data_IF_232163336731
#
_entry.id   IF_232163336731
#
_cell.length_a   1.000
_cell.length_b   1.000
_cell.length_c   1.000
_cell.angle_alpha   90.00
_cell.angle_beta   90.00
_cell.angle_gamma   90.00
#
_symmetry.space_group_name_H-M   'P 1'
#
loop_
_entity.id
_entity.type
_entity.pdbx_description
1 polymer ?
#
# COMPACT_ATOMS: atom_id res chain seq x y z
N UNK A 1 -9.29 28.09 -24.71
CA UNK A 1 -10.38 27.86 -23.62
C UNK A 1 -9.95 26.98 -22.60
N UNK A 2 -9.78 26.88 -21.39
CA UNK A 2 -9.37 25.66 -20.59
C UNK A 2 -11.00 25.07 -19.92
N UNK A 3 -10.28 24.06 -21.00
CA UNK A 3 -11.83 22.78 -20.84
C UNK A 3 -12.06 22.73 -19.25
N UNK A 4 -13.54 22.38 -19.00
CA UNK A 4 -13.81 22.49 -17.47
C UNK A 4 -13.27 21.07 -17.18
N UNK A 5 -12.96 21.06 -16.10
CA UNK A 5 -12.25 19.48 -15.21
C UNK A 5 -13.74 19.03 -15.00
N UNK A 6 -13.36 18.15 -15.41
CA UNK A 6 -14.07 16.51 -14.88
C UNK A 6 -13.45 15.91 -13.85
N UNK A 7 -14.59 15.43 -13.06
CA UNK A 7 -14.41 13.55 -12.62
C UNK A 7 -14.10 12.99 -13.08
N UNK A 8 -13.39 11.61 -13.26
CA UNK A 8 -12.55 10.82 -13.94
C UNK A 8 -14.03 9.74 -13.23
N UNK A 9 -14.73 9.71 -12.03
CA UNK A 9 -15.50 8.66 -11.74
C UNK A 9 -16.64 9.40 -10.65
N UNK A 10 -17.81 9.16 -10.43
CA UNK A 10 -18.76 9.44 -9.65
C UNK A 10 -18.83 8.08 -9.04
N UNK A 11 -18.88 8.12 -7.56
CA UNK A 11 -19.37 6.90 -6.90
C UNK A 11 -18.54 6.94 -5.91
N UNK A 12 -18.23 5.51 -5.25
CA UNK A 12 -17.50 5.16 -4.50
C UNK A 12 -16.09 4.11 -4.35
N UNK A 13 -14.96 4.48 -4.16
CA UNK A 13 -14.33 3.21 -3.87
C UNK A 13 -14.42 2.82 -3.20
N UNK A 14 -14.33 0.85 -2.84
CA UNK A 14 -14.48 0.35 -1.64
C UNK A 14 -13.49 -0.12 -1.39
N UNK A 15 -12.90 -0.97 -2.08
CA UNK A 15 -11.94 -1.87 -1.52
C UNK A 15 -10.32 -1.46 -3.06
N UNK A 16 -9.82 -2.01 -2.62
CA UNK A 16 -7.95 -2.07 -3.59
C UNK A 16 -8.81 -2.33 -5.22
N UNK A 17 -9.36 -3.39 -5.43
CA UNK A 17 -9.79 -3.72 -6.84
C UNK A 17 -10.82 -2.49 -7.14
N UNK A 18 -11.77 -2.31 -6.99
CA UNK A 18 -12.25 -0.89 -7.15
C UNK A 18 -11.61 0.24 -7.74
N UNK A 19 -10.23 0.72 -7.08
CA UNK A 19 -9.47 1.51 -7.70
C UNK A 19 -8.72 0.78 -8.70
N UNK A 20 -8.27 -0.52 -8.96
CA UNK A 20 -7.85 -1.00 -9.93
C UNK A 20 -8.40 -0.79 -11.28
N UNK A 21 -9.91 -1.20 -11.44
CA UNK A 21 -10.83 -1.50 -12.34
C UNK A 21 -10.64 0.47 -12.53
N UNK A 22 -10.77 1.15 -12.11
CA UNK A 22 -10.80 2.65 -12.32
C UNK A 22 -9.04 2.86 -12.84
N UNK A 23 -8.05 2.61 -12.56
CA UNK A 23 -6.93 2.67 -13.38
C UNK A 23 -6.99 2.30 -14.63
N UNK A 24 -7.68 0.75 -14.49
CA UNK A 24 -7.73 0.73 -15.63
C UNK A 24 -8.85 0.43 -17.06
N UNK A 25 -9.47 1.42 -16.23
CA UNK A 25 -10.10 2.21 -17.21
C UNK A 25 -9.60 3.30 -18.11
N UNK A 26 -8.84 4.17 -17.22
CA UNK A 26 -8.40 5.26 -17.56
C UNK A 26 -6.91 4.90 -18.40
N UNK A 27 -6.19 3.54 -18.12
CA UNK A 27 -5.51 2.83 -19.23
C UNK A 27 -5.90 2.62 -20.36
N UNK A 28 -7.36 1.98 -20.45
CA UNK A 28 -7.62 1.61 -22.24
C UNK A 28 -9.03 2.55 -22.40
N UNK A 29 -8.48 3.99 -21.95
CA UNK A 29 -8.85 4.79 -22.61
C UNK A 29 -10.80 5.44 -22.19
N UNK A 30 -11.64 4.02 -22.03
CA UNK A 30 -12.59 4.25 -21.43
C UNK A 30 -12.73 5.62 -20.50
N UNK A 31 -12.14 6.03 -19.58
CA UNK A 31 -11.66 6.97 -18.43
C UNK A 31 -10.63 7.96 -19.03
N UNK A 32 -10.76 9.03 -18.31
CA UNK A 32 -10.10 10.00 -18.99
C UNK A 32 -9.24 10.36 -17.60
N UNK A 33 -7.80 10.15 -17.53
CA UNK A 33 -7.16 11.13 -16.45
C UNK A 33 -7.71 12.32 -16.26
N UNK A 34 -7.11 12.81 -15.84
CA UNK A 34 -7.44 14.54 -15.36
C UNK A 34 -6.06 15.17 -15.58
N UNK A 35 -5.72 16.32 -16.81
CA UNK A 35 -4.87 16.30 -17.08
C UNK A 35 -3.93 17.50 -16.50
N UNK A 36 -5.13 18.53 -15.40
CA UNK A 36 -4.31 19.37 -14.63
C UNK A 36 -5.40 19.62 -13.16
N UNK A 37 -4.84 20.65 -12.53
CA UNK A 37 -5.21 20.53 -10.76
C UNK A 37 -6.64 21.48 -10.92
N UNK A 38 -7.27 21.20 -10.07
CA UNK A 38 -9.02 22.20 -10.07
C UNK A 38 -8.00 23.64 -9.79
N UNK A 39 -8.95 24.31 -10.50
CA UNK A 39 -8.80 25.57 -10.25
C UNK A 39 -10.04 26.13 -9.23
N UNK A 40 -9.42 27.32 -8.39
CA UNK A 40 -10.12 27.88 -6.95
C UNK A 40 -11.75 28.04 -7.54
N UNK A 41 -12.00 28.47 -8.50
CA UNK A 41 -13.35 28.22 -9.31
C UNK A 41 -13.96 26.68 -9.24
N UNK A 42 -13.59 26.05 -9.59
CA UNK A 42 -13.99 25.29 -9.66
C UNK A 42 -14.08 24.06 -8.53
N UNK A 43 -13.21 24.36 -7.46
CA UNK A 43 -13.07 23.55 -6.01
C UNK A 43 -14.82 23.19 -5.77
N UNK A 44 -15.39 24.06 -5.71
CA UNK A 44 -16.82 23.91 -5.05
C UNK A 44 -17.46 22.56 -5.48
N UNK A 45 -17.45 22.76 -7.04
CA UNK A 45 -18.18 21.87 -7.90
C UNK A 45 -17.41 20.46 -7.77
N UNK A 46 -15.88 20.00 -7.90
CA UNK A 46 -15.15 19.26 -7.95
C UNK A 46 -15.06 18.35 -6.43
N UNK A 47 -14.65 19.06 -5.65
CA UNK A 47 -14.41 18.73 -4.17
C UNK A 47 -16.00 18.28 -3.11
N UNK A 48 -16.35 17.17 -3.60
CA UNK A 48 -17.55 16.67 -3.40
C UNK A 48 -18.13 15.53 -3.20
N UNK A 49 -18.23 15.35 -2.29
CA UNK A 49 -18.96 13.32 -2.06
C UNK A 49 -19.14 12.77 -3.38
N UNK A 50 -18.82 11.81 -3.53
CA UNK A 50 -18.98 10.59 -4.96
C UNK A 50 -17.46 11.08 -5.97
N UNK A 51 -17.11 12.24 -5.64
CA UNK A 51 -15.92 12.28 -6.95
C UNK A 51 -14.74 11.79 -6.88
N UNK A 52 -13.70 10.98 -7.65
CA UNK A 52 -13.29 9.98 -8.12
C UNK A 52 -12.11 11.48 -9.07
N UNK A 53 -11.29 11.35 -8.82
CA UNK A 53 -10.06 11.72 -10.05
C UNK A 53 -8.71 10.95 -9.85
N UNK A 54 -8.01 10.30 -11.17
CA UNK A 54 -6.94 9.74 -11.23
C UNK A 54 -6.54 10.95 -12.19
N UNK A 55 -5.06 10.86 -12.02
CA UNK A 55 -4.52 11.25 -12.26
C UNK A 55 -3.05 10.97 -12.72
N UNK A 56 -2.01 10.93 -13.80
CA UNK A 56 -0.50 10.36 -14.09
C UNK A 56 0.45 11.19 -13.60
N UNK A 57 1.59 11.32 -13.37
CA UNK A 57 1.98 12.42 -12.86
C UNK A 57 2.88 13.43 -13.77
N UNK A 58 3.58 12.48 -14.99
CA UNK A 58 3.93 13.31 -15.94
C UNK A 58 3.60 14.19 -16.70
N UNK A 59 2.42 13.81 -17.32
CA UNK A 59 1.05 14.08 -18.72
C UNK A 59 0.45 15.59 -17.58
N UNK A 60 0.90 15.03 -16.59
CA UNK A 60 -0.14 16.45 -15.55
C UNK A 60 0.27 17.21 -14.97
N UNK A 61 1.59 16.89 -14.87
CA UNK A 61 2.63 17.51 -13.53
C UNK A 61 2.12 17.72 -12.56
N UNK A 62 1.66 16.94 -12.44
CA UNK A 62 0.51 16.94 -10.84
C UNK A 62 1.17 16.16 -10.10
N UNK A 63 2.25 16.10 -8.86
CA UNK A 63 2.96 15.16 -7.71
C UNK A 63 2.09 15.08 -6.28
N UNK A 64 1.41 16.16 -5.94
CA UNK A 64 0.29 15.93 -5.23
C UNK A 64 -0.86 16.88 -5.05
N UNK A 65 -1.70 16.02 -5.01
CA UNK A 65 -3.05 16.97 -4.86
C UNK A 65 -3.53 17.95 -3.88
N UNK A 66 -4.59 18.93 -4.49
CA UNK A 66 -4.47 20.11 -3.81
C UNK A 66 -5.46 20.60 -4.13
N UNK A 67 -6.46 20.63 -2.67
CA UNK A 67 -8.15 21.28 -3.17
C UNK A 67 -8.78 22.29 -2.10
N UNK A 68 -7.74 22.98 -1.45
CA UNK A 68 -8.09 23.89 -0.48
C UNK A 68 -8.65 23.46 0.64
N UNK A 69 -9.06 22.29 0.89
CA UNK A 69 -9.72 22.01 2.66
C UNK A 69 -9.02 21.52 3.30
N UNK A 70 -9.05 21.80 4.55
CA UNK A 70 -8.43 21.54 5.49
C UNK A 70 -7.92 20.14 6.11
N UNK A 71 -7.47 19.15 6.05
CA UNK A 71 -7.38 17.72 6.02
C UNK A 71 -6.94 17.55 7.36
N UNK A 72 -7.29 16.76 8.39
CA UNK A 72 -6.36 15.93 9.36
C UNK A 72 -5.21 15.53 8.73
N UNK A 73 -4.55 14.90 9.57
CA UNK A 73 -3.22 13.97 9.15
C UNK A 73 -3.83 12.96 8.83
N UNK A 74 -2.55 11.82 7.97
CA UNK A 74 -2.84 10.68 7.32
C UNK A 74 -3.62 9.77 8.08
N UNK A 75 -4.01 8.60 8.19
CA UNK A 75 -4.30 7.45 8.20
C UNK A 75 -4.93 6.52 7.34
N UNK A 76 -3.28 5.11 8.00
CA UNK A 76 -3.49 3.63 6.97
C UNK A 76 -5.03 3.05 7.13
N UNK A 77 -5.71 3.00 5.88
CA UNK A 77 -6.81 2.00 5.77
C UNK A 77 -6.74 0.82 4.83
N UNK A 78 -6.48 0.10 5.04
CA UNK A 78 -5.68 -0.77 4.11
C UNK A 78 -4.65 -0.64 3.34
N UNK A 79 -4.85 -0.21 1.56
CA UNK A 79 -3.84 -0.10 0.76
C UNK A 79 -3.98 1.46 0.87
N UNK A 80 -4.92 2.27 1.37
CA UNK A 80 -5.28 3.68 1.15
C UNK A 80 -4.54 4.46 2.13
N UNK A 81 -4.61 5.71 2.21
CA UNK A 81 -4.41 7.10 3.01
C UNK A 81 -5.69 7.92 3.18
N UNK A 82 -6.26 7.99 4.34
CA UNK A 82 -7.18 8.47 4.19
C UNK A 82 -7.18 9.84 5.19
N UNK A 83 -7.74 10.76 4.93
CA UNK A 83 -7.80 11.78 5.44
C UNK A 83 -9.27 12.38 5.80
N UNK A 84 -9.71 13.71 7.10
CA UNK A 84 -11.09 13.43 7.20
C UNK A 84 -10.68 15.14 7.30
N UNK A 85 -12.43 15.60 6.90
CA UNK A 85 -12.27 17.87 6.92
C UNK A 85 -12.39 17.89 7.87
N UNK A 86 -11.38 18.97 8.68
CA UNK A 86 -11.84 19.65 9.90
C UNK A 86 -12.63 21.01 9.70
N UNK A 87 -13.27 21.29 10.93
CA UNK A 87 -13.94 22.31 10.98
C UNK A 87 -12.76 24.02 10.85
N UNK A 88 -11.70 23.46 11.20
CA UNK A 88 -10.81 25.01 11.18
C UNK A 88 -9.57 24.10 10.57
N UNK A 89 -8.54 25.05 9.73
CA UNK A 89 -7.15 24.27 9.53
C UNK A 89 -6.78 24.74 11.13
N UNK A 90 -5.22 23.78 11.05
CA UNK A 90 -4.51 24.30 12.30
C UNK A 90 -4.02 25.33 12.61
N UNK A 91 -4.24 26.58 13.98
CA UNK A 91 -3.60 27.50 13.77
C UNK A 91 -2.12 27.51 13.93
N UNK A 92 -1.61 28.55 13.75
CA UNK A 92 0.14 28.56 13.24
C UNK A 92 0.48 28.33 14.44
N UNK A 93 1.83 26.71 14.65
CA UNK A 93 1.85 26.84 15.38
C UNK A 93 1.70 25.77 16.46
N UNK A 94 0.21 25.39 16.17
CA UNK A 94 -0.33 24.49 16.92
C UNK A 94 0.19 23.16 16.62
N UNK A 95 0.29 21.94 17.10
CA UNK A 95 1.01 20.68 17.28
C UNK A 95 -0.15 20.18 16.50
N UNK A 96 -0.19 19.57 15.45
CA UNK A 96 -0.67 18.35 15.20
C UNK A 96 -1.13 16.92 15.43
N UNK A 97 -1.02 17.21 17.03
CA UNK A 97 -1.14 16.18 18.29
C UNK A 97 -2.89 16.13 18.31
N UNK A 98 -3.17 14.87 18.23
CA UNK A 98 -4.39 13.85 18.58
C UNK A 98 -4.82 14.64 20.17
N UNK A 99 -5.76 15.19 19.82
CA UNK A 99 -6.57 15.52 21.57
C UNK A 99 -6.31 14.07 22.12
N UNK A 100 -6.14 14.71 23.27
CA UNK A 100 -5.94 13.69 23.99
C UNK A 100 -7.35 13.37 25.32
N UNK A 101 -7.71 12.38 24.89
CA UNK A 101 -8.99 12.46 25.59
C UNK A 101 -9.13 12.60 26.84
N UNK A 102 -10.09 13.34 27.51
CA UNK A 102 -9.66 13.22 28.85
C UNK A 102 -10.28 11.63 29.46
N UNK A 103 -9.92 11.20 30.25
CA UNK A 103 -10.69 9.79 31.14
C UNK A 103 -11.79 10.88 31.89
N UNK A 104 -13.07 10.01 31.18
CA UNK A 104 -14.50 10.31 31.92
C UNK A 104 -14.54 9.23 33.20
N UNK A 105 -14.10 9.81 34.50
CA UNK A 105 -15.07 8.79 35.38
C UNK A 105 -15.95 8.53 34.66
N UNK A 106 -16.80 7.25 34.87
CA UNK A 106 -17.87 7.16 34.78
C UNK A 106 -18.60 7.17 36.08
N UNK A 107 -19.43 8.35 36.31
CA UNK A 107 -20.52 8.65 37.21
C UNK A 107 -21.77 8.63 36.40
N UNK A 108 -23.02 8.11 35.76
CA UNK A 108 -24.28 8.40 35.58
C UNK A 108 -24.44 7.35 33.92
N UNK A 109 -25.13 6.41 34.36
CA UNK A 109 -26.13 5.50 33.38
C UNK A 109 -27.31 6.35 33.04
N UNK A 110 -27.11 6.86 31.94
CA UNK A 110 -28.09 7.15 30.66
C UNK A 110 -27.67 6.96 29.59
N UNK A 111 -27.69 5.65 28.68
CA UNK A 111 -27.69 5.04 28.04
C UNK A 111 -28.74 5.61 26.62
N UNK A 112 -27.68 6.56 26.00
CA UNK A 112 -28.71 6.89 24.57
C UNK A 112 -27.54 5.78 23.53
N UNK A 113 -28.20 4.74 23.50
CA UNK A 113 -28.09 3.60 22.63
C UNK A 113 -27.93 3.74 21.64
N UNK A 114 -28.05 4.70 20.77
CA UNK A 114 -27.69 5.14 19.40
C UNK A 114 -26.60 5.70 18.63
N UNK A 115 -25.85 5.81 19.95
CA UNK A 115 -24.54 7.03 19.24
C UNK A 115 -23.09 6.26 19.73
N UNK A 116 -23.35 4.80 20.01
CA UNK A 116 -22.03 3.90 20.22
C UNK A 116 -22.23 3.04 18.63
N UNK A 117 -23.53 2.49 18.61
CA UNK A 117 -23.31 1.34 17.00
C UNK A 117 -22.97 2.18 15.88
N UNK A 118 -23.19 3.43 15.74
CA UNK A 118 -22.86 4.43 14.55
C UNK A 118 -21.30 3.92 14.60
N UNK A 119 -20.50 4.16 15.12
CA UNK A 119 -18.90 4.62 15.77
C UNK A 119 -18.14 3.15 14.83
N UNK A 120 -18.92 1.88 14.80
CA UNK A 120 -18.04 1.14 14.30
C UNK A 120 -18.29 0.92 12.84
N UNK A 121 -19.45 1.65 12.41
CA UNK A 121 -19.63 1.12 10.72
C UNK A 121 -18.95 2.35 10.50
N UNK A 122 -18.58 3.56 11.46
CA UNK A 122 -17.88 4.56 10.31
C UNK A 122 -16.65 4.39 10.82
N UNK A 123 -15.63 3.27 11.31
CA UNK A 123 -14.79 3.26 11.69
C UNK A 123 -14.27 1.79 10.39
N UNK A 124 -14.61 1.67 9.51
CA UNK A 124 -14.88 1.11 8.64
C UNK A 124 -14.95 1.71 7.21
N UNK A 125 -15.02 2.95 7.01
CA UNK A 125 -14.79 3.91 6.37
C UNK A 125 -13.85 5.17 6.87
N UNK A 126 -13.30 5.23 7.72
CA UNK A 126 -12.42 7.00 8.55
C UNK A 126 -11.59 6.12 9.28
N UNK A 127 -11.42 4.63 9.06
CA UNK A 127 -10.42 4.25 10.05
C UNK A 127 -10.12 4.48 11.54
N UNK A 128 -8.78 4.82 11.63
CA UNK A 128 -8.53 5.60 13.81
C UNK A 128 -9.20 6.96 13.57
N UNK A 129 -9.48 7.81 12.64
CA UNK A 129 -10.15 8.89 12.46
C UNK A 129 -11.73 9.69 13.25
N UNK A 130 -11.85 9.06 14.09
CA UNK A 130 -13.45 9.04 14.53
C UNK A 130 -13.16 10.26 15.47
N UNK A 131 -12.01 10.17 16.17
CA UNK A 131 -12.59 11.03 17.33
C UNK A 131 -10.78 12.11 18.07
N UNK A 132 -10.00 11.56 16.77
CA UNK A 132 -8.59 12.29 17.31
C UNK A 132 -8.37 13.91 17.07
N UNK A 133 -9.94 14.86 16.40
CA UNK A 133 -9.42 16.15 15.88
C UNK A 133 -10.52 16.58 16.02
N UNK A 134 -10.82 18.02 15.62
CA UNK A 134 -12.10 19.03 15.39
C UNK A 134 -12.58 19.02 14.04
N UNK A 135 -12.86 17.47 13.83
CA UNK A 135 -13.59 17.26 12.80
C UNK A 135 -14.84 17.79 12.04
N UNK A 136 -15.86 18.59 11.37
CA UNK A 136 -16.56 18.69 10.44
C UNK A 136 -17.22 17.95 10.84
N UNK A 137 -18.67 18.38 11.00
CA UNK A 137 -20.06 17.67 11.47
C UNK A 137 -20.45 17.32 9.79
N UNK A 138 -20.73 16.27 9.68
CA UNK A 138 -20.98 15.64 8.23
C UNK A 138 -19.71 16.19 7.50
N UNK A 139 -18.37 15.88 7.55
CA UNK A 139 -17.41 16.35 7.21
C UNK A 139 -16.88 15.41 5.95
N UNK A 140 -16.31 16.29 4.42
CA UNK A 140 -15.85 15.25 4.09
C UNK A 140 -14.92 14.05 4.12
N UNK A 141 -14.79 13.15 3.41
CA UNK A 141 -13.44 12.20 3.49
C UNK A 141 -12.83 11.92 1.93
N UNK A 142 -11.71 12.06 2.56
CA UNK A 142 -10.75 11.60 0.98
C UNK A 142 -9.88 10.81 1.50
N UNK A 143 -10.00 9.75 0.21
CA UNK A 143 -9.22 8.13 0.06
C UNK A 143 -8.38 8.65 -0.65
N UNK A 144 -7.28 8.46 -1.24
CA UNK A 144 -6.04 7.86 -1.69
C UNK A 144 -5.51 6.51 -1.54
N UNK A 145 -4.98 6.37 -3.15
CA UNK A 145 -3.99 5.59 -3.12
C UNK A 145 -3.45 5.59 -4.66
N UNK A 146 -1.93 4.97 -4.95
CA UNK A 146 -1.06 5.70 -5.85
C UNK A 146 -0.70 3.63 -6.01
N UNK A 147 -0.17 4.12 -7.92
CA UNK A 147 0.02 2.71 -8.39
C UNK A 147 0.99 3.14 -9.01
N UNK A 148 2.21 2.34 -9.61
CA UNK A 148 2.77 2.79 -10.63
C UNK A 148 2.69 2.03 -11.87
N UNK A 149 2.54 2.47 -13.14
CA UNK A 149 1.99 1.72 -14.08
C UNK A 149 3.55 2.03 -15.56
N UNK A 150 4.52 1.39 -15.54
CA UNK A 150 5.41 1.46 -17.12
C UNK A 150 6.11 2.56 -16.38
N UNK A 151 6.67 2.59 -15.23
CA UNK A 151 7.27 4.03 -14.57
C UNK A 151 7.12 4.82 -14.60
N UNK A 152 5.81 4.85 -14.46
CA UNK A 152 5.17 6.57 -14.23
C UNK A 152 4.20 5.93 -12.69
N UNK A 153 4.01 7.41 -12.22
CA UNK A 153 2.93 7.02 -11.28
C UNK A 153 1.93 7.61 -11.18
N UNK A 154 0.92 6.80 -11.08
CA UNK A 154 -0.61 7.14 -11.08
C UNK A 154 -1.07 7.29 -9.93
N UNK A 155 -2.03 8.53 -9.74
CA UNK A 155 -2.83 8.31 -8.28
C UNK A 155 -4.01 8.64 -8.53
N UNK A 156 -4.88 8.02 -7.12
CA UNK A 156 -6.22 8.09 -7.62
C UNK A 156 -6.65 9.23 -5.83
N UNK A 157 -7.44 9.76 -5.94
CA UNK A 157 -7.81 10.54 -4.84
C UNK A 157 -9.98 10.84 -5.22
N UNK A 158 -10.32 9.85 -4.01
CA UNK A 158 -11.59 9.48 -4.15
C UNK A 158 -12.20 10.59 -2.96
N UNK A 159 -13.41 11.56 -3.05
CA UNK A 159 -14.17 12.30 -2.06
C UNK A 159 -15.30 11.58 -1.95
N UNK A 160 -15.78 11.15 -0.22
CA UNK A 160 -16.92 10.99 -0.14
C UNK A 160 -17.80 11.35 1.27
N UNK A 161 -18.71 11.13 1.68
CA UNK A 161 -19.20 11.77 3.22
C UNK A 161 -19.69 10.08 3.40
N UNK A 162 -19.52 9.62 5.24
CA UNK A 162 -19.90 8.69 5.77
C UNK A 162 -21.25 8.13 5.52
N UNK A 163 -22.11 9.41 5.02
CA UNK A 163 -23.49 9.29 4.81
C UNK A 163 -24.11 8.94 3.63
N UNK A 164 -23.17 9.21 2.69
CA UNK A 164 -23.06 8.90 1.18
C UNK A 164 -23.35 7.82 1.39
N UNK A 165 -22.22 6.75 1.80
CA UNK A 165 -21.83 5.70 1.21
C UNK A 165 -22.94 4.66 2.21
N UNK A 166 -23.28 4.65 3.60
CA UNK A 166 -23.86 4.04 4.66
C UNK A 166 -25.77 4.53 3.98
N UNK A 167 -25.94 5.39 3.04
CA UNK A 167 -27.68 5.45 2.52
C UNK A 167 -26.93 4.92 1.34
N UNK A 168 -25.93 4.36 0.69
CA UNK A 168 -25.92 3.50 -0.70
C UNK A 168 -26.05 3.97 -1.72
N UNK A 169 -25.79 5.47 -1.69
CA UNK A 169 -26.04 6.67 -3.05
C UNK A 169 -25.01 6.29 -3.85
N UNK A 170 -23.79 6.21 -3.18
CA UNK A 170 -22.57 5.75 -4.41
C UNK A 170 -22.14 4.52 -4.55
N UNK A 171 -22.01 4.16 -5.96
CA UNK A 171 -22.31 2.80 -6.82
C UNK A 171 -20.52 2.43 -6.90
N UNK A 172 -20.34 1.56 -5.78
CA UNK A 172 -18.99 1.11 -6.35
C UNK A 172 -18.93 0.70 -7.64
N UNK A 173 -16.97 0.66 -8.32
CA UNK A 173 -16.93 0.62 -9.84
C UNK A 173 -17.31 -0.94 -9.89
N UNK A 174 -17.13 -1.96 -9.22
CA UNK A 174 -17.14 -3.27 -9.53
C UNK A 174 -18.75 -3.64 -9.51
N UNK A 175 -19.08 -2.61 -9.14
CA UNK A 175 -21.04 -2.90 -8.91
C UNK A 175 -21.55 -2.17 -10.34
N UNK A 176 -20.75 -1.01 -10.79
CA UNK A 176 -21.02 -0.47 -12.17
C UNK A 176 -21.40 -1.16 -12.95
N UNK A 177 -22.14 -0.84 -13.69
CA UNK A 177 -22.55 -2.03 -15.22
C UNK A 177 -21.44 -1.56 -16.71
N UNK A 178 -20.96 -0.45 -16.70
CA UNK A 178 -20.02 -0.49 -17.56
C UNK A 178 -18.49 -0.81 -16.73
N UNK A 179 -18.45 -1.33 -15.72
CA UNK A 179 -17.21 -1.30 -14.70
C UNK A 179 -16.57 -2.45 -14.82
N UNK A 180 -18.04 -3.09 -13.88
CA UNK A 180 -18.23 -4.24 -13.46
C UNK A 180 -17.41 -5.43 -14.49
N UNK A 181 -17.22 -5.20 -15.51
CA UNK A 181 -16.54 -6.42 -16.66
C UNK A 181 -15.04 -6.08 -16.66
N UNK A 182 -14.33 -4.96 -16.45
CA UNK A 182 -12.72 -4.56 -16.51
C UNK A 182 -12.50 -5.20 -15.84
N UNK A 183 -11.23 -6.29 -16.57
CA UNK A 183 -10.88 -6.90 -15.88
C UNK A 183 -8.93 -6.43 -16.11
N UNK A 184 -8.48 -5.76 -14.53
CA UNK A 184 -7.16 -4.89 -14.87
C UNK A 184 -6.59 -6.29 -14.68
N UNK A 185 -5.39 -5.28 -15.62
CA UNK A 185 -4.25 -5.80 -16.18
C UNK A 185 -3.28 -6.27 -15.09
N UNK A 186 -2.52 -7.49 -15.38
CA UNK A 186 -1.56 -8.57 -14.62
C UNK A 186 -0.83 -7.46 -13.70
N UNK A 187 -0.21 -6.59 -14.53
CA UNK A 187 0.75 -5.56 -14.07
C UNK A 187 0.49 -4.50 -12.74
N UNK A 188 -0.57 -4.63 -12.97
CA UNK A 188 -1.67 -3.54 -11.64
C UNK A 188 -1.86 -4.61 -10.54
N UNK A 189 -2.00 -5.40 -10.50
CA UNK A 189 -2.42 -6.61 -9.44
C UNK A 189 -1.09 -7.26 -8.94
N UNK A 190 -0.32 -7.68 -9.69
CA UNK A 190 1.21 -8.03 -8.94
C UNK A 190 1.93 -7.50 -9.12
N UNK A 191 2.42 -6.28 -9.82
CA UNK A 191 3.63 -5.38 -9.51
C UNK A 191 3.22 -4.19 -8.56
N UNK A 192 2.39 -4.20 -7.48
CA UNK A 192 2.47 -2.98 -6.80
C UNK A 192 2.87 -3.30 -5.18
N UNK A 193 3.33 -2.66 -4.79
CA UNK A 193 3.94 -2.48 -3.31
C UNK A 193 2.04 -2.07 -2.42
N UNK A 194 1.16 -3.29 -2.33
CA UNK A 194 0.04 -3.09 -1.26
C UNK A 194 0.88 -3.10 0.00
N UNK A 195 -0.03 -2.88 1.35
CA UNK A 195 0.14 -3.11 2.53
C UNK A 195 -0.68 -3.98 3.19
N UNK A 196 -1.69 -4.34 2.24
CA UNK A 196 -2.53 -5.55 2.24
C UNK A 196 -2.61 -6.15 1.11
N UNK A 197 -3.39 -7.33 1.41
CA UNK A 197 -3.83 -8.28 0.13
C UNK A 197 -5.08 -7.53 -0.92
N UNK A 198 -5.44 -7.80 -2.24
CA UNK A 198 -6.24 -7.02 -2.59
C UNK A 198 -7.96 -8.17 -2.38
N UNK A 199 -8.25 -7.21 -2.35
CA UNK A 199 -10.08 -8.19 -1.31
C UNK A 199 -10.44 -8.72 -3.17
N UNK A 200 -10.86 -9.69 -2.68
CA UNK A 200 -11.46 -10.58 -3.66
C UNK A 200 -10.00 -11.71 -4.36
N UNK A 201 -8.86 -11.37 -4.28
CA UNK A 201 -8.00 -12.23 -5.05
C UNK A 201 -7.59 -13.33 -4.12
N UNK A 202 -8.04 -13.34 -3.21
CA UNK A 202 -8.01 -15.03 -2.23
C UNK A 202 -7.96 -16.35 -3.60
N UNK A 203 -6.95 -16.95 -3.17
CA UNK A 203 -7.08 -17.96 -4.25
C UNK A 203 -8.11 -18.80 -4.55
N UNK A 204 -9.00 -19.08 -4.19
CA UNK A 204 -10.03 -20.01 -4.31
C UNK A 204 -11.89 -19.18 -4.68
N UNK A 205 -11.58 -18.22 -5.34
CA UNK A 205 -13.31 -17.61 -5.61
C UNK A 205 -13.40 -16.88 -6.77
N UNK A 206 -12.57 -16.43 -7.91
CA UNK A 206 -13.23 -16.06 -9.01
C UNK A 206 -12.34 -16.88 -10.04
N UNK A 207 -12.72 -18.13 -10.75
CA UNK A 207 -12.26 -18.33 -11.55
C UNK A 207 -11.80 -17.75 -13.21
N UNK A 208 -12.82 -16.56 -13.17
CA UNK A 208 -11.98 -15.39 -14.08
C UNK A 208 -10.89 -14.71 -13.90
N UNK A 209 -10.48 -14.16 -13.12
CA UNK A 209 -8.79 -13.20 -12.93
C UNK A 209 -7.98 -15.23 -12.60
N UNK A 210 -8.39 -15.99 -12.17
CA UNK A 210 -7.29 -17.09 -11.92
C UNK A 210 -6.80 -17.59 -14.21
N UNK A 211 -8.21 -17.29 -14.32
CA UNK A 211 -7.69 -17.96 -16.14
C UNK A 211 -7.11 -16.95 -16.87
N UNK A 212 -7.56 -15.70 -16.88
CA UNK A 212 -6.78 -14.75 -17.61
C UNK A 212 -5.44 -14.52 -16.84
N UNK A 213 -4.87 -14.67 -16.01
CA UNK A 213 -3.95 -14.74 -15.44
C UNK A 213 -2.93 -15.73 -15.70
N UNK A 214 -3.54 -16.72 -16.22
CA UNK A 214 -3.12 -18.36 -16.40
C UNK A 214 -2.53 -18.36 -18.00
N UNK A 215 -3.29 -17.77 -18.73
CA UNK A 215 -3.47 -17.18 -19.98
C UNK A 215 -1.96 -16.23 -20.45
N UNK A 216 -2.19 -15.55 -19.61
CA UNK A 216 -1.09 -14.27 -19.78
C UNK A 216 0.41 -14.63 -19.11
N UNK A 217 0.09 -15.43 -18.56
CA UNK A 217 1.70 -16.63 -17.98
C UNK A 217 2.01 -17.66 -18.88
N UNK A 218 0.97 -17.90 -20.14
CA UNK A 218 1.43 -18.94 -20.99
C UNK A 218 0.68 -20.36 -20.57
N UNK A 219 0.35 -20.22 -19.45
CA UNK A 219 -0.35 -21.42 -19.31
C UNK A 219 -1.27 -22.00 -19.86
N UNK A 220 -1.82 -22.19 -21.34
CA UNK A 220 -2.66 -23.10 -22.15
C UNK A 220 -3.51 -24.43 -21.67
N UNK A 221 -4.47 -23.87 -21.00
CA UNK A 221 -5.22 -25.01 -20.57
C UNK A 221 -6.08 -24.86 -22.11
N UNK A 222 -5.44 -25.95 -22.86
CA UNK A 222 -6.18 -26.85 -23.96
C UNK A 222 -6.33 -28.00 -23.06
N UNK A 223 -7.80 -28.29 -22.36
CA UNK A 223 -8.85 -29.48 -22.07
C UNK A 223 -8.59 -30.48 -23.46
N UNK A 224 -7.38 -30.85 -23.53
CA UNK A 224 -7.41 -32.14 -24.98
C UNK A 224 -8.08 -33.40 -23.86
N UNK A 225 -9.09 -33.14 -24.49
CA UNK A 225 -10.42 -34.70 -23.78
C UNK A 225 -9.35 -36.10 -24.08
N UNK A 226 -8.87 -36.30 -22.54
CA UNK A 226 -8.14 -37.97 -23.26
C UNK A 226 -9.28 -38.99 -23.09
N UNK A 227 -8.91 -39.46 -24.48
CA UNK A 227 -9.80 -40.21 -24.96
C UNK A 227 -9.72 -42.11 -23.78
N UNK A 228 -11.14 -42.69 -23.52
CA UNK A 228 -11.08 -43.66 -22.32
C UNK A 228 -10.49 -44.63 -23.56
N UNK A 229 -9.37 -45.58 -22.88
CA UNK A 229 -8.80 -46.69 -23.11
C UNK A 229 -8.37 -47.82 -22.12
N UNK A 230 -9.43 -48.72 -22.22
CA UNK A 230 -9.33 -50.09 -21.29
C UNK A 230 -9.14 -50.92 -21.79
N UNK A 231 -9.32 -52.51 -21.06
CA UNK A 231 -7.67 -52.32 -20.96
C UNK A 231 -6.93 -54.00 -21.80
N UNK A 232 -5.66 -54.22 -21.27
CA UNK A 232 -5.25 -55.60 -20.89
C UNK A 232 -4.19 -56.67 -21.66
N UNK A 233 -3.12 -57.06 -20.99
CA UNK A 233 -2.95 -58.61 -21.28
C UNK A 233 -1.23 -58.24 -21.77
N UNK A 234 -0.01 -58.20 -21.41
CA UNK A 234 0.90 -59.26 -20.99
C UNK A 234 1.91 -59.02 -21.20
N UNK A 235 3.33 -59.07 -20.42
CA UNK A 235 4.90 -59.82 -20.30
C UNK A 235 5.57 -59.82 -21.30
N UNK A 236 6.84 -59.56 -21.11
CA UNK A 236 7.96 -59.95 -22.20
C UNK A 236 8.97 -58.92 -21.04
N UNK A 237 9.93 -59.92 -20.16
CA UNK A 237 11.14 -59.31 -19.61
C UNK A 237 12.25 -59.55 -20.74
N UNK A 238 12.95 -58.35 -21.26
CA UNK A 238 14.72 -58.40 -21.77
C UNK A 238 15.64 -57.28 -20.87
N UNK A 239 16.96 -58.03 -20.75
CA UNK A 239 17.93 -57.16 -19.97
C UNK A 239 18.40 -56.63 -21.69
N UNK A 240 18.74 -55.02 -21.48
CA UNK A 240 19.78 -54.85 -22.56
C UNK A 240 20.94 -53.30 -21.83
N UNK A 241 21.57 -53.46 -21.11
CA UNK A 241 22.83 -52.33 -20.69
C UNK A 241 22.34 -50.96 -22.12
N UNK A 242 22.31 -49.94 -21.41
CA UNK A 242 22.76 -48.88 -22.58
C UNK A 242 23.14 -47.40 -21.61
N UNK A 243 24.65 -46.94 -22.09
CA UNK A 243 25.26 -45.76 -20.92
C UNK A 243 24.45 -44.44 -21.39
N UNK A 244 24.69 -43.86 -20.03
CA UNK A 244 24.53 -42.60 -19.42
C UNK A 244 25.47 -41.48 -20.31
N UNK A 245 25.25 -40.56 -21.35
CA UNK A 245 25.96 -39.37 -21.77
C UNK A 245 26.58 -38.57 -20.43
N UNK A 246 27.50 -38.18 -20.38
CA UNK A 246 28.30 -37.35 -18.68
C UNK A 246 27.25 -35.78 -19.32
N UNK A 247 26.73 -35.34 -17.82
CA UNK A 247 26.47 -33.85 -17.47
C UNK A 247 28.01 -33.37 -17.58
N UNK A 248 28.06 -32.47 -18.23
CA UNK A 248 29.01 -30.67 -18.37
C UNK A 248 28.63 -29.85 -17.04
N UNK A 249 29.50 -30.19 -16.18
CA UNK A 249 29.41 -28.93 -15.28
C UNK A 249 30.42 -27.74 -15.76
N UNK A 250 29.49 -26.88 -16.00
CA UNK A 250 30.53 -25.68 -16.58
C UNK A 250 30.91 -24.77 -15.11
N UNK A 251 31.65 -24.85 -14.16
CA UNK A 251 32.16 -24.09 -12.97
C UNK A 251 32.54 -22.38 -13.52
N UNK A 252 31.94 -21.44 -13.38
CA UNK A 252 32.03 -20.27 -13.64
C UNK A 252 33.45 -20.18 -12.90
N UNK A 253 34.60 -19.52 -13.06
CA UNK A 253 35.66 -19.00 -12.18
C UNK A 253 35.51 -17.61 -11.66
N UNK A 254 35.56 -16.58 -10.87
CA UNK A 254 35.20 -15.51 -10.88
C UNK A 254 36.99 -14.85 -11.06
N UNK A 255 37.33 -14.18 -11.63
CA UNK A 255 38.56 -13.16 -12.35
C UNK A 255 38.02 -11.74 -11.46
N UNK A 256 39.51 -11.73 -11.05
CA UNK A 256 39.31 -9.96 -10.65
C UNK A 256 39.98 -9.47 -11.48
N UNK A 257 39.10 -8.14 -12.24
CA UNK A 257 39.75 -7.32 -12.86
C UNK A 257 40.34 -6.03 -12.42
N UNK A 258 41.64 -5.78 -12.25
CA UNK A 258 42.15 -4.49 -11.70
C UNK A 258 42.09 -3.38 -13.32
N UNK A 259 42.24 -2.59 -13.08
CA UNK A 259 42.18 -1.45 -14.29
C UNK A 259 42.76 -0.45 -13.90
N UNK A 260 43.98 -0.06 -14.25
CA UNK A 260 45.33 0.84 -13.49
C UNK A 260 44.63 1.67 -14.75
N UNK A 261 44.10 2.89 -14.88
CA UNK A 261 44.52 4.09 -15.60
C UNK A 261 44.53 5.11 -15.48
N UNK A 262 45.77 6.10 -15.60
CA UNK A 262 46.67 7.19 -15.61
C UNK A 262 45.75 8.50 -16.04
N UNK A 263 45.68 9.44 -15.37
CA UNK A 263 45.55 10.42 -16.20
C UNK A 263 46.21 11.80 -15.67
N UNK A 264 47.29 12.70 -16.94
CA UNK A 264 47.69 13.54 -17.21
C UNK A 264 46.40 14.64 -17.17
N UNK A 265 46.57 16.12 -17.03
CA UNK A 265 45.52 17.04 -16.95
C UNK A 265 45.82 18.00 -17.75
N UNK A 266 44.64 18.09 -18.69
CA UNK A 266 44.69 19.05 -19.68
C UNK A 266 43.73 20.67 -19.61
N UNK A 267 44.23 21.53 -19.22
CA UNK A 267 43.71 22.85 -18.73
C UNK A 267 42.60 23.66 -20.07
N UNK A 268 41.80 24.11 -19.41
CA UNK A 268 40.74 24.84 -20.58
C UNK A 268 40.52 25.93 -19.40
N UNK A 269 40.51 27.38 -19.84
CA UNK A 269 40.08 28.72 -18.89
C UNK A 269 39.13 28.94 -18.32
N UNK A 270 38.60 29.56 -17.38
CA UNK A 270 37.61 29.79 -16.90
C UNK A 270 37.36 31.07 -17.20
N UNK A 271 35.95 31.09 -17.81
CA UNK A 271 35.03 32.63 -18.27
C UNK A 271 34.65 32.96 -16.51
N UNK A 272 34.87 34.20 -16.65
CA UNK A 272 34.43 35.18 -15.42
C UNK A 272 32.59 35.06 -15.30
N UNK A 273 32.41 35.07 -14.19
CA UNK A 273 31.33 35.77 -13.23
C UNK A 273 31.76 36.04 -11.73
N UNK A 274 32.19 36.81 -11.88
CA UNK A 274 32.88 38.00 -10.72
C UNK A 274 31.38 38.24 -9.81
N UNK A 275 31.33 38.21 -8.63
CA UNK A 275 30.75 39.17 -7.67
C UNK A 275 29.42 38.79 -7.20
N UNK A 276 29.19 37.76 -6.62
CA UNK A 276 28.16 37.75 -5.44
C UNK A 276 29.11 36.98 -3.95
N UNK A 277 30.04 36.91 -3.45
CA UNK A 277 30.76 36.89 -2.40
C UNK A 277 30.72 37.46 -1.44
N UNK A 278 29.58 37.91 -0.66
CA UNK A 278 29.07 38.23 0.97
C UNK A 278 29.20 37.21 1.98
N UNK A 279 29.81 37.56 2.65
CA UNK A 279 30.27 36.88 3.74
C UNK A 279 28.72 35.49 4.54
N UNK A 280 29.28 34.59 4.43
CA UNK A 280 28.55 33.54 5.35
C UNK A 280 30.09 33.96 6.69
N UNK A 281 28.86 34.07 7.90
CA UNK A 281 29.37 34.34 9.03
C UNK A 281 30.57 32.76 9.64
N UNK A 282 31.22 32.58 10.73
CA UNK A 282 31.66 31.73 11.15
C UNK A 282 30.53 30.59 11.70
N UNK A 283 29.54 30.83 12.26
CA UNK A 283 28.71 30.14 12.62
C UNK A 283 27.89 29.22 11.71
N UNK A 284 27.69 30.00 10.52
CA UNK A 284 26.67 29.36 9.58
C UNK A 284 27.90 28.02 8.69
N UNK A 285 29.23 28.58 8.84
CA UNK A 285 29.94 26.97 7.96
C UNK A 285 29.82 26.41 9.14
N UNK A 286 30.23 26.48 10.64
CA UNK A 286 30.20 25.22 12.02
C UNK A 286 29.00 24.41 11.53
N UNK A 287 27.71 25.26 11.35
CA UNK A 287 26.78 24.46 11.06
C UNK A 287 26.35 23.32 10.06
N UNK A 288 27.10 24.26 9.10
CA UNK A 288 27.27 23.23 7.42
C UNK A 288 27.91 22.11 7.58
N UNK A 289 29.13 21.97 8.85
CA UNK A 289 30.14 20.61 8.56
C UNK A 289 29.52 20.34 9.70
N UNK A 290 28.92 20.55 10.80
CA UNK A 290 27.80 19.88 11.73
C UNK A 290 26.90 18.79 11.19
N UNK A 291 25.90 19.13 10.06
CA UNK A 291 24.84 18.69 9.13
C UNK A 291 25.69 17.86 8.08
N UNK A 292 26.68 17.84 7.81
CA UNK A 292 27.47 17.17 6.65
C UNK A 292 28.11 15.68 7.95
N UNK A 293 28.25 15.63 8.61
CA UNK A 293 28.66 15.11 9.90
C UNK A 293 27.71 14.01 10.28
N UNK A 294 26.47 14.93 10.56
CA UNK A 294 25.07 13.89 11.09
C UNK A 294 24.94 13.24 9.61
N UNK A 295 24.74 13.52 8.60
CA UNK A 295 24.53 13.02 7.38
C UNK A 295 25.46 11.37 7.34
N UNK A 296 26.81 11.77 7.47
CA UNK A 296 27.69 10.65 7.29
C UNK A 296 27.19 9.31 8.33
N UNK A 297 26.90 9.62 9.96
CA UNK A 297 26.68 9.08 11.14
C UNK A 297 25.59 8.63 10.67
N UNK A 298 24.39 9.36 9.96
CA UNK A 298 22.92 8.28 9.79
C UNK A 298 23.51 7.47 8.05
N UNK A 299 24.33 7.71 7.22
CA UNK A 299 24.79 6.48 6.30
C UNK A 299 25.55 5.33 7.17
N UNK A 300 26.14 5.75 8.12
CA UNK A 300 26.61 4.60 8.73
C UNK A 300 25.63 3.96 9.31
N UNK A 301 24.81 4.04 9.51
CA UNK A 301 23.80 3.44 10.95
C UNK A 301 22.88 2.41 10.03
N UNK A 302 22.61 2.91 8.78
CA UNK A 302 21.59 2.22 7.52
C UNK A 302 22.51 1.63 7.04
N UNK A 303 23.65 1.46 6.94
CA UNK A 303 25.18 0.30 6.32
C UNK A 303 25.02 -1.13 7.52
N UNK A 304 25.42 -0.78 9.12
CA UNK A 304 24.94 -1.21 9.71
C UNK A 304 23.69 -2.03 9.72
N UNK A 305 22.60 -1.70 10.06
CA UNK A 305 21.58 -2.07 10.00
C UNK A 305 21.09 -2.94 8.66
N UNK A 306 21.51 -2.52 7.43
CA UNK A 306 21.14 -3.13 6.57
C UNK A 306 22.61 -4.83 6.85
N UNK A 307 23.44 -4.67 7.16
CA UNK A 307 24.58 -6.11 7.32
C UNK A 307 23.94 -6.99 8.70
N UNK A 308 22.93 -6.52 9.02
CA UNK A 308 22.38 -7.51 10.52
C UNK A 308 20.86 -8.10 9.93
N UNK A 309 20.84 -7.27 8.73
CA UNK A 309 19.22 -7.84 8.35
C UNK A 309 19.23 -8.97 7.21
N UNK A 310 21.61 -9.10 6.45
CA UNK A 310 21.50 -9.98 5.92
C UNK A 310 22.06 -11.53 6.40
N UNK A 311 22.34 -11.37 7.51
CA UNK A 311 22.73 -12.53 8.59
C UNK A 311 21.81 -13.15 9.35
N UNK A 312 20.50 -12.77 8.89
CA UNK A 312 19.37 -13.85 9.18
C UNK A 312 19.08 -14.75 8.43
N UNK A 313 19.47 -14.17 7.11
CA UNK A 313 18.52 -14.77 5.56
C UNK A 313 19.56 -16.12 4.93
N UNK A 314 20.30 -16.36 5.93
CA UNK A 314 21.47 -17.24 5.57
C UNK A 314 21.58 -18.83 6.41
N UNK A 315 20.55 -18.97 6.99
CA UNK A 315 20.65 -20.00 7.67
C UNK A 315 19.73 -21.30 7.45
N UNK A 316 19.82 -22.62 6.53
CA UNK A 316 18.82 -23.67 5.79
C UNK A 316 18.29 -24.08 6.89
N UNK A 317 17.42 -24.51 6.43
CA UNK A 317 15.85 -25.42 6.85
C UNK A 317 16.58 -26.68 7.62
N UNK A 318 16.20 -26.96 9.22
CA UNK A 318 17.09 -28.29 9.44
C UNK A 318 15.76 -28.97 9.28
N UNK A 319 15.55 -30.30 8.26
CA UNK A 319 14.64 -31.34 8.61
C UNK A 319 14.58 -32.66 9.33
N UNK A 320 14.87 -32.81 10.82
CA UNK A 320 14.29 -33.52 11.27
C UNK A 320 13.35 -33.08 12.51
N UNK A 321 11.86 -32.95 12.92
CA UNK A 321 12.10 -33.15 14.42
C UNK A 321 10.37 -33.57 14.18
N UNK A 322 9.80 -35.12 13.46
CA UNK A 322 8.62 -35.65 13.85
C UNK A 322 8.36 -36.07 15.06
N UNK A 323 7.91 -35.47 16.49
CA UNK A 323 7.46 -35.97 17.63
C UNK A 323 5.87 -35.74 17.58
N UNK A 324 5.17 -37.27 17.00
CA UNK A 324 3.85 -37.62 17.99
C UNK A 324 3.23 -37.04 18.79
N UNK A 325 2.11 -36.17 18.86
CA UNK A 325 1.04 -36.02 20.07
C UNK A 325 0.55 -37.55 20.73
N UNK A 326 1.05 -37.68 21.84
CA UNK A 326 0.21 -38.57 22.50
C UNK A 326 -0.69 -38.08 23.88
N UNK A 327 -1.98 -38.36 23.88
CA UNK A 327 -3.01 -38.03 24.72
C UNK A 327 -2.80 -38.49 26.33
N UNK A 328 -3.33 -37.86 27.23
CA UNK A 328 -3.68 -38.57 28.05
C UNK A 328 -4.09 -37.57 29.51
N UNK A 329 -4.92 -37.52 30.61
CA UNK A 329 -6.09 -37.28 30.41
C UNK A 329 -5.84 -35.90 31.78
N UNK A 330 -7.03 -35.62 31.62
CA UNK A 330 -7.70 -34.62 33.10
C UNK A 330 -7.77 -35.68 34.17
N UNK A 331 -7.29 -34.77 35.42
CA UNK A 331 -7.67 -34.79 37.03
C UNK A 331 -8.32 -33.71 37.28
N UNK A 332 -9.77 -33.72 37.86
CA UNK A 332 -10.52 -33.40 38.44
C UNK A 332 -9.99 -32.95 40.00
N UNK A 333 -10.41 -32.04 40.93
CA UNK A 333 -10.75 -32.24 42.16
C UNK A 333 -9.92 -31.82 43.24
N UNK A 334 -9.59 -30.50 43.83
CA UNK A 334 -10.03 -30.28 45.04
C UNK A 334 -10.61 -28.90 45.81
N UNK A 335 -11.76 -28.68 46.33
CA UNK A 335 -12.40 -27.59 46.46
C UNK A 335 -11.98 -27.75 48.76
N UNK A 336 -11.60 -26.60 48.94
CA UNK A 336 -12.40 -26.50 50.40
C UNK A 336 -10.97 -25.53 50.65
N UNK A 337 -11.71 -24.25 50.83
CA UNK A 337 -11.61 -23.16 52.25
C UNK A 337 -10.68 -22.98 53.42
N UNK A 338 -10.59 -21.72 53.39
CA UNK A 338 -10.15 -21.28 55.08
C UNK A 338 -8.15 -21.54 55.08
N UNK A 339 -8.03 -20.15 55.45
CA UNK A 339 -7.70 -19.40 56.55
C UNK A 339 -7.19 -18.05 56.27
N UNK A 340 -7.52 -17.13 57.37
CA UNK A 340 -8.34 -15.82 57.80
C UNK A 340 -6.87 -15.29 58.27
N UNK A 341 -6.97 -13.77 58.10
CA UNK A 341 -6.22 -12.91 59.21
C UNK A 341 -5.03 -12.09 59.09
N UNK A 342 -4.71 -11.21 58.62
CA UNK A 342 -4.07 -10.14 59.66
C UNK A 342 -2.69 -9.80 59.43
N UNK A 343 -2.36 -8.57 59.41
CA UNK A 343 -1.12 -7.75 59.69
C UNK A 343 0.55 -8.08 59.09
N UNK A 344 0.85 -7.50 58.55
CA UNK A 344 2.46 -6.83 58.94
C UNK A 344 2.82 -5.27 57.65
N UNK A 345 3.03 -3.71 59.00
CA UNK A 345 3.74 -3.54 58.46
C UNK A 345 3.96 -2.82 56.85
#
# INVERSE_FOLDING_TARGET
MSSTLLPTYVGYIHSTLDALIIFEACLSGARNHVPRRPQDRERQELIRSGNVFIYEEHASGIKRWTDGVSWSPSRILDNFLVYRELERPFGPGEKKRALKKPKKMSNGITKTESRCENRDDDRALIGSLVDSYDFKQSGLVKKTISITFQGVPHHLVSYYTCEDVKSGRLTCPSNHPDLRNLIPRSELLMSQNFRAPIDGTDSSTDERYQSQVLVDYGYNTSIQQVPPMMPNYHMGYYYAQGQLPPIHMQQQQQQQHHHHHQHHPHQQPPQQQHEQQQLMSPAHLQHLQQQQQQQQHQQQQQHHHTQQQQAYVTLPPNPHLSSSFSYMPEISGIDTSNMDNSNLF
#
